data_IF_125337298066
#
_entry.id   IF_125337298066
#
_cell.length_a   1.000
_cell.length_b   1.000
_cell.length_c   1.000
_cell.angle_alpha   90.00
_cell.angle_beta   90.00
_cell.angle_gamma   90.00
#
_symmetry.space_group_name_H-M   'P 1'
#
loop_
_entity.id
_entity.type
_entity.pdbx_description
1 polymer ?
#
# COMPACT_ATOMS: atom_id res chain seq x y z
N UNK A 1 -7.21 23.35 9.64
CA UNK A 1 -8.37 22.99 10.44
C UNK A 1 -7.52 23.15 11.49
N UNK A 2 -7.93 22.80 13.02
CA UNK A 2 -7.35 22.43 14.16
C UNK A 2 -7.19 21.06 14.31
N UNK A 3 -6.43 20.32 14.53
CA UNK A 3 -6.14 18.26 14.69
C UNK A 3 -7.42 17.96 15.40
N UNK A 4 -8.15 18.07 16.85
CA UNK A 4 -9.62 18.26 16.68
C UNK A 4 -10.11 17.90 15.64
N UNK A 5 -10.68 19.15 15.01
CA UNK A 5 -11.45 18.83 14.08
C UNK A 5 -11.44 17.80 12.59
N UNK A 6 -10.27 18.10 12.44
CA UNK A 6 -9.82 16.25 11.73
C UNK A 6 -9.99 15.15 12.26
N UNK A 7 -9.93 14.89 13.27
CA UNK A 7 -10.27 13.97 14.48
C UNK A 7 -11.92 13.51 14.17
N UNK A 8 -12.51 14.66 14.43
CA UNK A 8 -13.78 14.57 14.62
C UNK A 8 -14.71 14.37 13.03
N UNK A 9 -13.96 14.70 12.27
CA UNK A 9 -14.45 14.99 10.88
C UNK A 9 -14.11 13.37 10.54
N UNK A 10 -12.81 12.64 10.53
CA UNK A 10 -12.58 11.36 10.26
C UNK A 10 -13.62 10.70 10.84
N UNK A 11 -13.78 10.88 11.91
CA UNK A 11 -14.74 9.46 13.19
C UNK A 11 -16.08 9.64 12.42
N UNK A 12 -16.72 10.67 11.97
CA UNK A 12 -17.97 11.15 11.19
C UNK A 12 -17.71 10.38 9.74
N UNK A 13 -16.72 10.49 8.87
CA UNK A 13 -17.02 9.33 7.60
C UNK A 13 -16.50 8.15 7.98
N UNK A 14 -15.65 7.82 9.30
CA UNK A 14 -15.46 6.17 9.49
C UNK A 14 -16.80 5.79 10.24
N UNK A 15 -17.48 6.03 10.69
CA UNK A 15 -18.84 5.82 11.38
C UNK A 15 -20.03 5.42 9.59
N UNK A 16 -19.97 6.64 9.57
CA UNK A 16 -21.03 6.63 8.19
C UNK A 16 -20.70 5.86 7.53
N UNK A 17 -19.49 5.58 6.78
CA UNK A 17 -18.40 4.51 6.09
C UNK A 17 -19.03 3.10 6.08
N UNK A 18 -19.01 3.01 7.48
CA UNK A 18 -19.42 1.29 7.70
C UNK A 18 -21.26 1.22 7.74
N UNK A 19 -21.56 1.55 8.06
CA UNK A 19 -23.29 1.95 8.47
C UNK A 19 -23.26 1.84 6.56
N UNK A 20 -23.08 2.61 5.49
CA UNK A 20 -23.16 3.03 4.47
C UNK A 20 -23.23 1.25 4.01
N UNK A 21 -21.81 1.09 4.17
CA UNK A 21 -21.15 -0.17 3.41
C UNK A 21 -21.39 -1.70 4.11
N UNK A 22 -21.65 -1.36 5.14
CA UNK A 22 -21.94 -2.63 6.14
C UNK A 22 -20.71 -3.75 6.08
N UNK A 23 -19.49 -2.24 6.03
CA UNK A 23 -18.16 -3.28 5.98
C UNK A 23 -17.60 -3.01 7.82
N UNK A 24 -16.88 -3.88 7.45
CA UNK A 24 -16.05 -3.89 9.34
C UNK A 24 -14.75 -4.67 8.91
N UNK A 25 -14.01 -4.37 10.10
CA UNK A 25 -12.42 -4.98 10.32
C UNK A 25 -12.55 -6.56 9.51
N UNK A 26 -13.67 -7.49 9.77
CA UNK A 26 -13.60 -8.96 9.69
C UNK A 26 -14.50 -9.54 8.44
N UNK A 27 -14.63 -8.45 7.77
CA UNK A 27 -15.39 -8.47 6.50
C UNK A 27 -14.63 -7.57 5.30
N UNK A 28 -13.58 -6.63 6.03
CA UNK A 28 -13.32 -5.51 4.90
C UNK A 28 -12.18 -5.91 3.80
N UNK A 29 -12.16 -7.55 3.47
CA UNK A 29 -11.38 -8.36 2.43
C UNK A 29 -12.69 -8.56 1.33
N UNK A 30 -13.75 -7.82 1.26
CA UNK A 30 -15.30 -7.80 0.79
C UNK A 30 -15.06 -6.42 -0.06
N UNK A 31 -14.34 -5.60 0.27
CA UNK A 31 -14.41 -4.12 -0.20
C UNK A 31 -14.32 -4.26 -1.96
N UNK A 32 -15.11 -3.36 -2.78
CA UNK A 32 -15.40 -2.82 -4.08
C UNK A 32 -14.92 -1.72 -4.12
N UNK A 33 -15.00 -1.32 -5.61
CA UNK A 33 -14.46 -0.47 -5.98
C UNK A 33 -15.76 1.28 -5.74
N UNK A 34 -17.14 0.45 -5.63
CA UNK A 34 -18.05 1.09 -5.05
C UNK A 34 -18.15 1.82 -4.11
N UNK A 35 -17.27 1.30 -3.06
CA UNK A 35 -16.74 1.02 -1.53
C UNK A 35 -16.52 2.68 -1.64
N UNK A 36 -14.98 2.57 -2.60
CA UNK A 36 -14.03 3.83 -2.58
C UNK A 36 -14.81 4.92 -3.38
N UNK A 37 -15.68 4.84 -4.01
CA UNK A 37 -16.66 6.01 -4.54
C UNK A 37 -17.80 6.42 -3.39
N UNK A 38 -17.98 5.87 -2.61
CA UNK A 38 -19.04 6.32 -1.26
C UNK A 38 -17.73 6.95 -0.43
N UNK A 39 -16.95 6.43 -0.27
CA UNK A 39 -15.41 6.97 0.83
C UNK A 39 -15.13 8.20 -0.01
N UNK A 40 -14.88 8.69 -1.09
CA UNK A 40 -14.67 9.41 -2.12
C UNK A 40 -15.39 10.86 -2.07
N UNK A 41 -16.78 10.43 -1.50
CA UNK A 41 -17.90 11.51 -1.57
C UNK A 41 -17.69 11.92 -0.59
N UNK A 42 -17.73 10.93 0.64
CA UNK A 42 -17.61 11.55 2.42
C UNK A 42 -16.40 12.30 2.57
N UNK A 43 -15.19 12.24 1.64
CA UNK A 43 -14.38 12.82 2.01
C UNK A 43 -14.18 14.54 1.10
N UNK A 44 -15.01 14.40 -0.18
CA UNK A 44 -15.55 15.43 -0.98
C UNK A 44 -16.39 16.56 0.30
N UNK A 45 -17.69 16.26 0.18
CA UNK A 45 -18.33 16.73 0.96
C UNK A 45 -18.13 17.42 2.48
N UNK A 46 -17.04 16.72 3.62
CA UNK A 46 -16.69 16.75 4.65
C UNK A 46 -15.90 17.82 4.47
N UNK A 47 -14.54 16.89 4.23
CA UNK A 47 -12.80 17.55 4.25
C UNK A 47 -12.90 18.44 3.04
N UNK A 48 -13.62 18.37 1.96
CA UNK A 48 -13.05 19.23 0.81
C UNK A 48 -14.34 20.12 0.14
N UNK A 49 -15.42 20.84 0.93
CA UNK A 49 -16.62 21.70 0.86
C UNK A 49 -17.01 21.51 -0.71
N UNK A 50 -17.22 20.34 -1.17
CA UNK A 50 -17.67 19.45 -2.72
C UNK A 50 -16.82 20.17 -3.39
N UNK A 51 -15.68 20.53 -3.30
CA UNK A 51 -14.33 21.07 -4.19
C UNK A 51 -14.47 20.13 -5.68
N UNK A 52 -14.22 18.70 -5.87
CA UNK A 52 -14.76 18.59 -6.93
C UNK A 52 -16.29 18.34 -7.32
N UNK A 53 -16.73 19.02 -8.34
CA UNK A 53 -17.69 18.61 -9.05
C UNK A 53 -18.40 17.57 -9.76
N UNK A 54 -19.86 17.43 -9.82
CA UNK A 54 -20.14 16.05 -10.79
C UNK A 54 -19.77 15.63 -11.83
N UNK A 55 -18.94 16.80 -12.76
CA UNK A 55 -18.20 16.48 -13.87
C UNK A 55 -17.11 16.41 -13.54
N UNK A 56 -16.72 16.96 -12.66
CA UNK A 56 -14.91 16.22 -12.24
C UNK A 56 -15.04 14.66 -12.23
N UNK A 57 -15.72 14.74 -11.41
CA UNK A 57 -16.35 13.26 -10.37
C UNK A 57 -16.07 11.86 -11.49
N UNK A 58 -17.08 11.90 -12.59
CA UNK A 58 -17.09 11.65 -13.46
C UNK A 58 -15.63 10.72 -14.64
N UNK A 59 -14.63 11.72 -14.04
CA UNK A 59 -13.30 11.36 -14.67
C UNK A 59 -12.28 10.40 -13.61
N UNK A 60 -13.39 10.41 -12.48
CA UNK A 60 -12.37 9.33 -11.54
C UNK A 60 -13.00 8.25 -11.05
N UNK A 61 -11.96 7.00 -11.26
CA UNK A 61 -12.45 5.79 -11.14
C UNK A 61 -11.97 5.38 -10.20
N UNK A 62 -12.12 4.36 -9.58
CA UNK A 62 -11.54 3.08 -8.05
C UNK A 62 -11.44 2.15 -8.36
N UNK A 63 -10.34 1.71 -7.79
CA UNK A 63 -10.04 -0.11 -8.71
C UNK A 63 -9.22 -0.26 -7.11
N UNK A 64 -9.38 -1.93 -7.27
CA UNK A 64 -8.77 -2.80 -5.96
C UNK A 64 -7.61 -3.22 -6.90
N UNK A 65 -6.48 -3.87 -6.11
CA UNK A 65 -5.04 -4.57 -6.72
C UNK A 65 -4.68 -5.22 -5.63
N UNK A 66 -4.42 -6.88 -6.86
CA UNK A 66 -3.92 -7.60 -6.00
C UNK A 66 -2.05 -7.77 -5.98
N UNK A 67 -1.68 -7.08 -7.28
CA UNK A 67 -0.29 -6.93 -7.83
C UNK A 67 0.64 -5.94 -7.04
N UNK A 68 0.02 -4.84 -5.89
CA UNK A 68 0.45 -3.90 -4.96
C UNK A 68 1.41 -4.37 -4.12
N UNK A 69 2.76 -4.83 -4.12
CA UNK A 69 3.30 -5.29 -2.86
C UNK A 69 4.10 -4.05 -2.58
N UNK A 70 4.27 -2.73 -2.83
CA UNK A 70 5.18 -1.96 -2.08
C UNK A 70 4.61 -0.30 -1.81
N UNK A 71 3.67 -0.43 -2.40
CA UNK A 71 2.61 1.17 -2.09
C UNK A 71 0.98 0.73 -1.88
N UNK A 72 0.64 0.83 -0.18
CA UNK A 72 -0.81 0.56 -0.24
C UNK A 72 -1.69 1.41 -1.01
N UNK A 73 -1.21 2.62 -1.23
CA UNK A 73 -2.63 3.39 -2.84
C UNK A 73 -2.10 3.75 -3.45
N UNK A 74 -2.17 4.08 -4.64
CA UNK A 74 -2.22 4.81 -6.00
C UNK A 74 -2.93 5.67 -6.54
N UNK A 75 -2.82 7.10 -6.79
CA UNK A 75 -3.53 7.89 -8.31
C UNK A 75 -2.55 7.84 -8.80
N UNK A 76 -3.58 7.43 -9.92
CA UNK A 76 -2.52 7.11 -11.71
C UNK A 76 -3.40 8.48 -12.36
N UNK A 77 -2.76 9.46 -12.91
CA UNK A 77 -3.03 10.27 -14.02
C UNK A 77 -3.11 10.03 -15.21
N UNK A 78 -3.76 10.17 -15.99
CA UNK A 78 -3.44 9.84 -17.53
C UNK A 78 -3.99 11.18 -18.52
N UNK A 79 -3.36 11.53 -19.29
CA UNK A 79 -3.83 12.53 -20.38
C UNK A 79 -3.63 12.08 -21.92
N UNK A 80 -4.51 12.74 -22.50
CA UNK A 80 -4.12 12.52 -23.79
C UNK A 80 -4.61 13.56 -24.11
N UNK A 81 -4.58 14.12 -25.64
CA UNK A 81 -5.26 15.02 -26.15
C UNK A 81 -6.54 15.44 -26.01
N UNK A 82 -7.30 14.74 -25.89
CA UNK A 82 -8.87 15.19 -25.66
C UNK A 82 -9.63 14.66 -24.30
N UNK A 83 -8.82 13.97 -23.55
CA UNK A 83 -9.18 13.81 -22.29
C UNK A 83 -8.33 13.36 -21.12
N UNK A 84 -8.91 14.06 -19.96
CA UNK A 84 -8.00 13.32 -18.49
C UNK A 84 -8.95 12.86 -17.64
N UNK A 85 -8.18 11.67 -16.95
CA UNK A 85 -8.51 10.62 -16.40
C UNK A 85 -7.38 10.12 -15.02
N UNK A 86 -8.13 10.10 -14.00
CA UNK A 86 -7.73 9.71 -12.42
C UNK A 86 -8.41 8.22 -12.59
N UNK A 87 -7.16 7.72 -11.72
CA UNK A 87 -7.77 6.74 -10.93
C UNK A 87 -7.20 6.08 -9.73
N UNK A 88 -7.68 6.09 -8.57
CA UNK A 88 -7.58 6.00 -7.68
C UNK A 88 -7.52 4.63 -7.15
N UNK A 89 -6.47 3.71 -6.90
CA UNK A 89 -6.20 2.24 -6.53
C UNK A 89 -5.76 2.19 -5.24
N UNK A 90 -6.18 0.86 -4.14
CA UNK A 90 -5.69 0.52 -3.02
C UNK A 90 -5.25 -1.02 -3.23
N UNK A 91 -4.93 -1.42 -2.42
CA UNK A 91 -4.23 -2.79 -2.54
C UNK A 91 -4.56 -3.34 -1.40
N UNK A 92 -5.14 -4.90 -2.40
CA UNK A 92 -5.75 -6.03 -1.45
C UNK A 92 -4.84 -6.46 -0.59
N UNK A 93 -3.56 -6.40 -1.02
CA UNK A 93 -2.41 -7.14 -0.22
C UNK A 93 -2.02 -6.50 1.29
N UNK A 94 -2.27 -5.03 1.37
CA UNK A 94 -2.17 -4.30 2.82
C UNK A 94 -3.18 -4.87 3.22
N UNK A 95 -4.56 -4.79 2.83
CA UNK A 95 -5.73 -5.37 3.62
C UNK A 95 -5.72 -6.59 4.54
N UNK A 96 -5.52 -7.47 3.63
CA UNK A 96 -5.21 -9.05 4.03
C UNK A 96 -4.14 -9.03 4.90
N UNK A 97 -3.09 -8.25 4.77
CA UNK A 97 -2.08 -8.43 6.03
C UNK A 97 -2.00 -7.26 6.73
N UNK A 98 -2.98 -6.72 7.23
CA UNK A 98 -3.01 -5.60 8.22
C UNK A 98 -2.79 -6.22 9.71
N UNK A 99 -3.65 -7.18 9.56
CA UNK A 99 -3.78 -7.92 11.41
C UNK A 99 -2.47 -9.06 11.06
N UNK A 100 -1.83 -9.30 10.27
CA UNK A 100 -1.17 -10.50 10.47
C UNK A 100 0.50 -9.75 11.44
N UNK A 101 0.36 -9.13 12.15
CA UNK A 101 1.68 -8.81 12.43
C UNK A 101 1.21 -8.14 13.99
N UNK A 102 2.12 -8.33 14.92
CA UNK A 102 1.47 -7.69 16.48
C UNK A 102 1.90 -6.34 16.44
N UNK A 103 3.04 -5.75 15.74
CA UNK A 103 3.21 -4.57 16.13
C UNK A 103 2.43 -2.94 15.90
N UNK A 104 2.54 -1.89 15.97
CA UNK A 104 1.70 -0.91 15.86
C UNK A 104 2.02 -0.54 13.78
N UNK A 105 0.99 0.06 13.47
CA UNK A 105 0.59 0.30 12.19
C UNK A 105 0.39 1.82 11.82
N UNK A 106 1.42 1.95 11.08
CA UNK A 106 1.46 3.93 11.10
C UNK A 106 1.28 3.82 9.52
N UNK A 107 0.43 4.98 9.42
CA UNK A 107 -0.13 5.59 7.98
C UNK A 107 0.02 6.91 7.91
N UNK A 108 1.37 7.11 7.48
CA UNK A 108 1.28 9.19 6.91
C UNK A 108 1.67 10.01 8.43
N UNK A 109 2.10 8.73 9.01
CA UNK A 109 2.44 9.33 10.69
C UNK A 109 1.52 9.27 11.45
N UNK A 110 0.28 8.96 11.10
CA UNK A 110 -1.15 8.22 12.03
C UNK A 110 -1.17 7.30 12.55
N UNK A 111 -1.32 6.71 13.76
CA UNK A 111 -1.25 5.19 14.19
C UNK A 111 -2.94 4.82 14.25
N UNK A 112 -2.97 3.85 12.96
CA UNK A 112 -4.63 3.17 13.02
C UNK A 112 -4.81 1.92 14.02
N UNK A 113 -5.71 2.07 14.18
CA UNK A 113 -6.35 0.69 15.15
C UNK A 113 -6.85 0.16 14.18
N UNK A 114 -7.35 0.50 13.25
CA UNK A 114 -7.97 -1.01 12.78
C UNK A 114 -7.93 -0.97 10.89
N UNK A 115 -7.97 -1.55 10.24
CA UNK A 115 -7.73 -1.94 8.88
C UNK A 115 -8.58 -0.87 7.95
N UNK A 116 -9.74 -0.14 8.33
CA UNK A 116 -10.91 0.99 8.29
C UNK A 116 -9.74 2.40 8.32
N UNK A 117 -9.28 2.45 9.41
CA UNK A 117 -9.01 3.77 9.33
C UNK A 117 -7.46 3.45 8.81
N UNK A 118 -7.02 2.52 8.25
CA UNK A 118 -5.69 2.54 7.63
C UNK A 118 -6.06 2.77 5.85
N UNK A 119 -7.38 1.89 5.93
CA UNK A 119 -7.76 2.35 4.17
C UNK A 119 -7.97 4.22 4.22
N UNK A 120 -8.42 4.71 5.24
CA UNK A 120 -9.19 5.89 5.05
C UNK A 120 -7.69 7.33 5.07
N UNK A 121 -6.70 6.20 5.78
CA UNK A 121 -5.28 7.54 5.82
C UNK A 121 -4.84 7.44 4.63
N UNK A 122 -4.54 6.27 3.90
CA UNK A 122 -4.04 6.41 2.55
C UNK A 122 -5.07 6.78 1.85
N UNK A 123 -6.12 6.31 1.62
CA UNK A 123 -7.04 7.08 0.56
C UNK A 123 -6.86 8.81 0.93
N UNK A 124 -7.15 9.36 2.23
CA UNK A 124 -6.27 10.36 1.91
C UNK A 124 -5.13 11.25 1.34
N UNK A 125 -4.49 10.59 1.70
CA UNK A 125 -3.07 10.33 0.60
C UNK A 125 -3.25 10.36 -0.69
N UNK A 126 -3.88 9.86 -1.07
CA UNK A 126 -4.26 9.41 -2.79
C UNK A 126 -4.94 10.44 -3.24
N UNK A 127 -6.33 11.13 -1.93
CA UNK A 127 -6.71 12.25 -2.66
C UNK A 127 -5.81 13.19 -2.80
N UNK A 128 -5.00 13.94 -1.92
CA UNK A 128 -3.67 14.50 -1.99
C UNK A 128 -2.64 15.24 -3.18
N UNK A 129 -2.54 13.37 -3.75
CA UNK A 129 -1.95 12.83 -5.45
C UNK A 129 -3.12 13.54 -6.00
N UNK A 130 -4.28 13.28 -6.04
CA UNK A 130 -5.38 13.25 -6.66
C UNK A 130 -5.34 15.11 -6.91
N UNK A 131 -6.13 16.35 -6.23
CA UNK A 131 -5.72 17.51 -5.78
C UNK A 131 -4.10 18.03 -6.66
N UNK A 132 -3.18 17.35 -6.30
CA UNK A 132 -2.30 17.78 -6.81
C UNK A 132 -2.16 17.52 -8.80
N UNK A 133 -2.53 16.44 -9.18
CA UNK A 133 -2.83 16.21 -10.53
C UNK A 133 -4.19 17.16 -10.97
N UNK A 134 -4.90 17.59 -10.55
CA UNK A 134 -5.62 18.49 -10.78
C UNK A 134 -5.55 19.53 -11.37
N UNK A 135 -4.52 20.37 -10.17
CA UNK A 135 -4.25 21.69 -10.75
C UNK A 135 -2.70 21.78 -11.30
N UNK A 136 -1.84 20.90 -11.07
CA UNK A 136 -0.22 21.21 -11.36
C UNK A 136 -0.04 20.50 -12.47
N UNK A 137 -1.16 19.29 -12.58
CA UNK A 137 -0.93 18.27 -13.81
C UNK A 137 0.29 17.11 -13.19
N UNK A 138 1.24 17.36 -11.90
CA UNK A 138 2.20 16.77 -11.20
C UNK A 138 2.06 16.48 -10.12
N UNK A 139 2.36 15.49 -9.27
CA UNK A 139 2.70 15.45 -7.99
C UNK A 139 3.39 14.69 -7.65
N UNK A 140 4.01 15.12 -6.21
CA UNK A 140 5.21 13.96 -5.54
C UNK A 140 4.68 14.28 -4.19
N UNK A 141 4.74 13.35 -3.35
CA UNK A 141 4.74 13.38 -1.88
C UNK A 141 6.22 14.20 -0.87
N UNK A 142 7.45 13.88 -1.73
CA UNK A 142 8.56 14.46 -1.08
C UNK A 142 8.74 15.92 -1.81
N UNK A 143 7.40 16.55 -1.93
CA UNK A 143 7.79 18.01 -2.38
C UNK A 143 7.04 18.52 -1.20
N UNK A 144 7.66 19.86 -0.55
CA UNK A 144 7.05 20.99 0.58
C UNK A 144 5.27 21.12 0.23
N UNK A 145 5.01 21.60 -1.15
CA UNK A 145 4.08 21.41 -1.29
C UNK A 145 2.45 20.27 -1.28
N UNK A 146 2.90 19.02 -1.37
CA UNK A 146 2.35 17.96 -1.00
C UNK A 146 2.19 18.18 0.39
N UNK A 147 3.57 17.92 0.85
CA UNK A 147 3.72 17.82 2.69
C UNK A 147 2.77 18.89 3.11
N UNK A 148 2.44 20.09 2.90
CA UNK A 148 2.14 20.84 3.25
C UNK A 148 -0.06 20.93 3.15
N UNK A 149 -0.28 20.39 1.90
CA UNK A 149 -1.40 20.48 1.50
C UNK A 149 -2.06 19.02 2.61
N UNK A 150 -1.17 18.07 2.74
CA UNK A 150 -1.51 16.45 3.44
C UNK A 150 -1.87 16.99 5.27
N UNK A 151 -0.57 17.80 5.68
CA UNK A 151 -0.64 18.52 7.13
C UNK A 151 -2.28 19.11 7.51
N UNK A 152 -2.07 20.22 6.21
CA UNK A 152 -3.47 21.27 6.56
C UNK A 152 -4.75 20.57 6.24
N UNK A 153 -4.87 20.04 5.43
CA UNK A 153 -6.00 18.86 5.27
C UNK A 153 -6.37 17.56 6.18
N UNK A 154 -5.01 17.14 6.26
CA UNK A 154 -5.98 15.75 7.20
C UNK A 154 -4.77 15.42 8.54
N UNK A 155 -3.66 16.42 8.55
CA UNK A 155 -3.12 16.23 9.79
C UNK A 155 -2.31 15.19 9.71
N UNK A 156 -1.70 14.93 8.35
CA UNK A 156 -0.66 14.16 8.03
C UNK A 156 0.82 14.73 9.09
N UNK A 157 1.56 13.71 9.66
CA UNK A 157 2.95 13.77 9.76
C UNK A 157 4.16 13.64 9.02
N UNK A 158 3.91 12.31 8.42
CA UNK A 158 4.95 11.58 7.12
C UNK A 158 3.90 11.45 6.00
N UNK A 159 5.25 10.85 5.06
CA UNK A 159 4.37 10.52 4.09
C UNK A 159 4.57 8.90 3.42
N UNK A 160 5.30 8.22 4.54
CA UNK A 160 5.64 6.58 4.73
C UNK A 160 4.34 6.07 5.00
N UNK A 161 4.57 4.46 4.98
CA UNK A 161 3.37 3.79 5.74
C UNK A 161 3.81 2.55 5.95
N UNK A 162 4.25 2.78 6.92
CA UNK A 162 4.48 1.50 7.86
C UNK A 162 3.44 0.59 8.18
N UNK A 163 2.89 -0.46 7.01
CA UNK A 163 2.41 -1.31 7.30
C UNK A 163 2.98 -3.12 7.23
N UNK A 164 2.50 -3.87 7.40
CA UNK A 164 3.10 -4.89 7.69
C UNK A 164 3.22 -5.45 6.09
N UNK A 165 4.68 -6.47 5.87
CA UNK A 165 4.52 -6.94 4.48
C UNK A 165 4.81 -8.40 4.39
N UNK A 166 4.61 -8.91 3.16
CA UNK A 166 4.78 -10.26 3.14
C UNK A 166 6.24 -10.34 3.66
N UNK A 167 7.14 -10.09 3.13
CA UNK A 167 8.13 -10.08 3.91
C UNK A 167 8.53 -10.26 5.50
N UNK A 168 8.10 -9.46 5.90
CA UNK A 168 8.05 -8.98 7.70
C UNK A 168 7.07 -10.36 8.66
N UNK A 169 6.20 -10.39 7.74
CA UNK A 169 5.00 -11.70 7.98
C UNK A 169 5.44 -13.07 7.95
N UNK A 170 6.62 -13.26 7.19
CA UNK A 170 7.64 -14.14 6.44
C UNK A 170 8.30 -14.63 7.26
N UNK A 171 9.22 -13.35 7.97
CA UNK A 171 10.21 -13.75 8.96
C UNK A 171 9.85 -13.94 10.26
N UNK A 172 8.61 -13.32 10.52
CA UNK A 172 8.21 -13.26 11.97
C UNK A 172 7.71 -14.86 12.21
N UNK A 173 6.98 -15.97 10.91
CA UNK A 173 6.42 -16.63 11.51
C UNK A 173 7.76 -18.16 10.86
N UNK A 174 8.46 -17.75 10.51
CA UNK A 174 9.61 -19.00 10.43
C UNK A 174 10.91 -19.28 10.55
N UNK A 175 11.14 -18.19 11.34
CA UNK A 175 12.37 -18.26 12.49
C UNK A 175 13.82 -18.08 10.78
N UNK A 176 13.84 -17.42 10.04
CA UNK A 176 14.23 -17.35 8.86
C UNK A 176 14.55 -15.97 8.53
N UNK A 177 15.69 -15.60 8.53
CA UNK A 177 16.13 -14.03 8.12
C UNK A 177 16.84 -13.85 6.95
N UNK A 178 16.80 -13.04 6.31
CA UNK A 178 17.60 -12.26 5.52
C UNK A 178 19.31 -12.49 5.77
N UNK A 179 20.05 -13.86 4.73
CA UNK A 179 21.26 -14.52 4.83
C UNK A 179 21.10 -15.81 5.63
N UNK A 180 19.68 -15.99 5.66
CA UNK A 180 19.84 -17.50 6.18
C UNK A 180 20.27 -18.47 5.14
N UNK A 181 20.73 -19.42 5.38
CA UNK A 181 20.35 -20.50 4.41
C UNK A 181 19.31 -21.14 4.56
N UNK A 182 18.97 -21.98 3.55
CA UNK A 182 17.37 -22.04 2.92
C UNK A 182 17.78 -23.57 1.63
N UNK A 183 16.27 -23.99 2.08
CA UNK A 183 16.75 -25.18 1.27
C UNK A 183 15.03 -24.96 0.42
N UNK A 184 15.35 -25.47 -0.90
CA UNK A 184 13.93 -25.26 -1.65
C UNK A 184 14.22 -26.49 -2.80
N UNK A 185 13.09 -27.32 -3.48
CA UNK A 185 12.98 -27.89 -4.38
C UNK A 185 12.78 -27.75 -5.57
N UNK A 186 13.54 -27.95 -6.60
CA UNK A 186 13.73 -26.88 -7.96
C UNK A 186 13.66 -27.79 -9.45
N UNK A 187 12.98 -28.25 -10.22
CA UNK A 187 13.26 -29.23 -11.15
C UNK A 187 13.41 -30.65 -10.89
N UNK A 188 13.11 -31.19 -9.36
CA UNK A 188 12.91 -32.51 -8.69
C UNK A 188 14.52 -32.55 -7.89
N UNK A 189 15.29 -31.42 -7.60
CA UNK A 189 16.42 -31.46 -7.08
C UNK A 189 16.09 -30.58 -5.72
N UNK A 190 16.96 -30.76 -4.40
CA UNK A 190 16.64 -30.01 -3.31
C UNK A 190 18.15 -29.20 -3.45
N UNK A 191 17.64 -28.25 -3.47
CA UNK A 191 18.64 -26.90 -3.88
C UNK A 191 19.10 -26.28 -2.81
N UNK A 192 20.51 -25.80 -2.11
CA UNK A 192 20.85 -25.20 -0.53
C UNK A 192 21.32 -23.58 -1.25
N UNK A 193 20.40 -22.70 -0.54
CA UNK A 193 21.40 -21.28 -1.25
C UNK A 193 21.29 -20.20 0.27
N UNK A 194 21.48 -19.11 -0.39
CA UNK A 194 21.38 -17.80 0.64
C UNK A 194 19.60 -17.19 0.33
N UNK A 195 19.12 -16.93 1.00
CA UNK A 195 17.96 -15.79 1.04
C UNK A 195 18.82 -14.63 1.25
N UNK A 196 18.24 -13.92 -0.13
CA UNK A 196 19.10 -12.61 -0.39
C UNK A 196 17.94 -11.44 0.03
N UNK A 197 16.53 -11.79 -0.45
CA UNK A 197 15.55 -11.23 -0.36
C UNK A 197 14.32 -11.62 -0.27
N UNK A 198 13.44 -11.03 -0.16
CA UNK A 198 11.83 -11.59 0.11
C UNK A 198 10.74 -10.18 -0.52
N UNK A 199 9.88 -10.35 -1.66
CA UNK A 199 8.98 -9.64 -2.49
C UNK A 199 7.49 -10.44 -2.03
N UNK A 200 7.56 -11.23 -3.18
CA UNK A 200 6.26 -11.53 -3.45
C UNK A 200 6.27 -13.40 -3.55
N UNK A 201 7.83 -13.62 -3.56
CA UNK A 201 8.46 -14.58 -3.62
C UNK A 201 9.83 -14.74 -2.49
N UNK A 202 10.44 -15.69 -1.98
CA UNK A 202 11.43 -15.30 -1.58
C UNK A 202 12.59 -15.45 -3.05
N UNK A 203 14.13 -14.35 -2.95
CA UNK A 203 14.85 -14.54 -3.68
C UNK A 203 16.61 -15.34 -3.07
N UNK A 204 16.43 -16.58 -3.38
CA UNK A 204 17.33 -17.40 -3.12
C UNK A 204 19.20 -17.26 -4.06
N UNK A 205 19.87 -17.37 -3.27
CA UNK A 205 21.11 -17.08 -4.10
C UNK A 205 21.72 -18.38 -4.02
N UNK A 206 21.80 -19.37 -4.70
CA UNK A 206 22.04 -20.72 -4.53
C UNK A 206 23.94 -20.79 -5.56
N UNK A 207 24.93 -21.36 -4.54
CA UNK A 207 26.58 -21.13 -5.47
C UNK A 207 26.08 -22.15 -7.04
N UNK A 208 26.96 -21.57 -7.76
CA UNK A 208 26.92 -21.74 -9.16
C UNK A 208 27.95 -20.99 -9.75
N UNK A 209 29.15 -21.77 -10.05
CA UNK A 209 30.17 -21.57 -10.60
C UNK A 209 30.21 -20.82 -11.74
N UNK A 210 29.38 -21.20 -12.97
CA UNK A 210 28.91 -20.49 -13.59
C UNK A 210 27.53 -19.89 -13.68
N UNK A 211 27.15 -18.97 -12.30
CA UNK A 211 26.07 -18.12 -12.46
C UNK A 211 26.23 -17.12 -12.41
N UNK A 212 25.24 -16.67 -12.93
CA UNK A 212 25.57 -14.64 -13.16
C UNK A 212 25.85 -13.70 -12.36
N UNK A 213 25.34 -13.68 -11.07
CA UNK A 213 25.89 -13.25 -9.58
C UNK A 213 26.95 -13.35 -9.00
N UNK A 214 28.03 -12.51 -8.43
CA UNK A 214 28.96 -12.79 -7.97
C UNK A 214 29.29 -11.86 -6.72
N UNK A 215 29.59 -12.20 -5.74
CA UNK A 215 29.89 -11.49 -4.42
C UNK A 215 31.46 -10.39 -4.41
N UNK A 216 32.05 -10.00 -3.27
CA UNK A 216 32.78 -9.51 -3.29
C UNK A 216 34.19 -10.20 -3.16
N UNK A 217 33.72 -11.36 -3.13
CA UNK A 217 35.45 -12.41 -2.46
C UNK A 217 35.15 -13.26 -4.33
N UNK A 218 34.73 -12.77 -5.42
CA UNK A 218 34.31 -13.35 -6.75
C UNK A 218 33.12 -14.48 -6.61
N UNK A 219 33.15 -15.46 -5.25
CA UNK A 219 32.11 -16.40 -5.61
C UNK A 219 30.45 -16.15 -6.38
N UNK A 220 30.47 -17.29 -7.07
CA UNK A 220 29.02 -17.28 -8.40
C UNK A 220 27.67 -17.49 -7.74
N UNK A 221 27.49 -17.36 -8.14
CA UNK A 221 25.52 -17.63 -7.81
C UNK A 221 25.12 -17.62 -8.79
N UNK A 222 23.62 -18.24 -9.08
CA UNK A 222 22.32 -18.62 -9.24
C UNK A 222 21.10 -17.76 -8.69
N UNK A 223 20.39 -17.22 -9.37
CA UNK A 223 19.48 -16.68 -8.72
C UNK A 223 17.74 -17.34 -8.68
N UNK A 224 17.06 -17.64 -7.80
CA UNK A 224 16.23 -18.57 -8.17
C UNK A 224 14.93 -17.31 -7.12
N UNK A 225 13.72 -17.60 -7.69
CA UNK A 225 12.80 -17.22 -7.27
C UNK A 225 11.64 -18.18 -6.94
N UNK A 226 11.44 -18.08 -5.11
CA UNK A 226 10.93 -19.55 -4.38
C UNK A 226 9.98 -18.96 -3.46
N UNK A 227 8.89 -19.67 -4.10
CA UNK A 227 7.30 -19.21 -3.42
C UNK A 227 7.69 -19.74 -1.69
N UNK A 228 7.35 -18.62 -1.18
CA UNK A 228 7.71 -18.69 0.27
C UNK A 228 7.18 -19.69 1.17
N UNK A 229 6.33 -20.47 1.02
CA UNK A 229 5.93 -21.57 1.74
C UNK A 229 6.42 -22.75 1.14
N UNK A 230 7.74 -23.09 -0.37
CA UNK A 230 8.55 -23.79 -0.39
C UNK A 230 9.75 -23.77 0.11
N UNK A 231 10.03 -22.58 0.82
CA UNK A 231 11.25 -22.39 2.18
C UNK A 231 11.39 -23.23 2.60
N UNK A 232 12.53 -23.68 3.16
CA UNK A 232 12.80 -24.44 4.86
C UNK A 232 13.86 -23.70 4.99
N UNK A 233 14.07 -23.97 6.73
CA UNK A 233 15.33 -23.65 7.09
C UNK A 233 16.64 -24.62 6.69
#
# INVERSE_FOLDING_TARGET
MKKEEINDIRYKIYSIFKEVTGLNSSNIISIKALHLEVLFELYNSNFLSNYFSDGFIKNISFSLSNKMTKAAGKTIYKRNSISESFEIKLSMNFLKNYNKTNREKIVSGIVTKDVIEAIMIIFEHEICHLIEFHKYKKSSCKTARFKSLSRNLFGHSDIYHRLPTDSEIFMENSNITLGSTVTFKYNGFLLKGILYKINKNAVVMVSDNKGMYSDKCNNRYSKYYVPLDKIKK
#
